data_IF_919616620652
#
_entry.id   IF_919616620652
#
_cell.length_a   1.000
_cell.length_b   1.000
_cell.length_c   1.000
_cell.angle_alpha   90.00
_cell.angle_beta   90.00
_cell.angle_gamma   90.00
#
_symmetry.space_group_name_H-M   'P 1'
#
loop_
_entity.id
_entity.type
_entity.pdbx_description
1 polymer ?
#
# COMPACT_ATOMS: atom_id res chain seq x y z
N UNK A 1 -15.83 -2.45 -13.84
CA UNK A 1 -15.66 -3.61 -14.65
C UNK A 1 -15.63 -4.74 -14.31
N UNK A 2 -15.87 -5.90 -15.36
CA UNK A 2 -15.41 -7.28 -14.60
C UNK A 2 -14.17 -7.72 -14.18
N UNK A 3 -13.47 -8.56 -13.76
CA UNK A 3 -12.24 -8.90 -13.13
C UNK A 3 -11.80 -10.04 -14.52
N UNK A 4 -12.59 -10.28 -15.62
CA UNK A 4 -12.88 -10.76 -16.60
C UNK A 4 -12.03 -10.03 -17.55
N UNK A 5 -11.63 -8.99 -17.81
CA UNK A 5 -10.84 -7.85 -18.11
C UNK A 5 -9.36 -8.08 -18.17
N UNK A 6 -8.94 -8.39 -17.34
CA UNK A 6 -7.15 -9.10 -16.71
C UNK A 6 -6.83 -10.45 -17.12
N UNK A 7 -5.88 -11.00 -17.42
CA UNK A 7 -5.63 -12.52 -18.09
C UNK A 7 -5.51 -12.94 -16.72
N UNK A 8 -4.60 -12.54 -15.66
CA UNK A 8 -4.55 -13.47 -14.60
C UNK A 8 -4.44 -12.67 -12.73
N UNK A 9 -4.22 -13.61 -12.11
CA UNK A 9 -4.39 -13.04 -10.96
C UNK A 9 -3.43 -13.29 -9.51
N UNK A 10 -3.12 -13.11 -8.72
CA UNK A 10 -2.64 -13.12 -7.15
C UNK A 10 -3.91 -13.38 -6.35
N UNK A 11 -3.76 -14.34 -5.29
CA UNK A 11 -5.19 -14.05 -4.18
C UNK A 11 -4.23 -13.92 -3.23
N UNK A 12 -4.66 -13.04 -2.33
CA UNK A 12 -4.22 -12.37 -1.04
C UNK A 12 -4.74 -12.94 -0.27
N UNK A 13 -4.67 -13.43 0.92
CA UNK A 13 -4.85 -14.46 2.16
C UNK A 13 -3.79 -13.69 3.82
N UNK A 14 -4.67 -12.94 4.01
CA UNK A 14 -4.22 -11.99 5.28
C UNK A 14 -4.10 -13.53 6.28
N UNK A 15 -2.76 -13.22 6.80
CA UNK A 15 -2.29 -14.48 7.70
C UNK A 15 -1.87 -13.70 9.06
N UNK A 16 -2.08 -14.18 10.30
CA UNK A 16 -1.63 -13.77 11.38
C UNK A 16 -0.51 -13.41 11.52
N UNK A 17 -0.03 -12.34 12.16
CA UNK A 17 1.66 -12.23 12.48
C UNK A 17 1.53 -11.23 13.58
N UNK A 18 2.32 -11.19 14.55
CA UNK A 18 2.94 -10.56 15.45
C UNK A 18 2.12 -10.68 16.95
N UNK A 19 1.13 -9.84 17.05
CA UNK A 19 -0.26 -9.49 17.96
C UNK A 19 -1.02 -9.87 17.44
N UNK A 20 -1.86 -10.23 16.01
CA UNK A 20 -2.68 -11.00 15.48
C UNK A 20 -3.19 -12.19 15.73
N UNK A 21 -4.34 -12.34 16.68
CA UNK A 21 -4.41 -13.73 16.13
C UNK A 21 -5.18 -14.87 15.19
N UNK A 22 -4.90 -15.67 14.90
CA UNK A 22 -5.45 -16.49 13.73
C UNK A 22 -6.93 -16.66 13.74
N UNK A 23 -7.57 -16.21 13.21
CA UNK A 23 -9.03 -15.71 12.75
C UNK A 23 -9.55 -14.75 13.71
N UNK A 24 -8.85 -13.76 14.24
CA UNK A 24 -8.86 -12.48 14.49
C UNK A 24 -9.54 -11.85 13.45
N UNK A 25 -10.97 -10.93 13.22
CA UNK A 25 -11.55 -9.85 12.11
C UNK A 25 -11.16 -8.87 13.04
N UNK A 26 -10.72 -7.84 11.70
CA UNK A 26 -10.90 -6.42 12.33
C UNK A 26 -12.03 -5.72 11.49
N UNK A 27 -13.08 -5.22 12.27
CA UNK A 27 -14.54 -5.36 11.77
C UNK A 27 -14.26 -3.55 11.68
N UNK A 28 -13.26 -2.52 12.05
CA UNK A 28 -13.15 -1.47 12.07
C UNK A 28 -12.40 -1.30 9.84
N UNK A 29 -13.00 0.07 9.72
CA UNK A 29 -12.74 0.15 8.79
C UNK A 29 -10.89 0.74 8.88
N UNK A 30 -9.39 -0.26 8.67
CA UNK A 30 -8.14 0.65 8.57
C UNK A 30 -7.63 0.28 6.84
N UNK A 31 -6.32 1.21 7.06
CA UNK A 31 -5.32 1.37 5.85
C UNK A 31 -4.46 -0.60 5.90
N UNK A 32 -4.18 -0.93 4.26
CA UNK A 32 -3.23 -1.58 4.57
C UNK A 32 -2.70 -1.11 3.99
N UNK A 33 -1.17 -2.20 3.40
CA UNK A 33 -0.24 -1.89 2.07
C UNK A 33 0.12 -3.16 1.99
N UNK A 34 0.27 -3.22 0.33
CA UNK A 34 0.46 -4.44 -0.52
C UNK A 34 2.06 -3.52 -1.37
N UNK A 35 3.09 -4.76 -0.97
CA UNK A 35 4.09 -4.07 -2.07
C UNK A 35 4.25 -5.87 -2.66
N UNK A 36 4.31 -5.04 -4.37
CA UNK A 36 4.35 -6.03 -4.98
C UNK A 36 5.41 -5.59 -5.80
N UNK A 37 6.13 -6.71 -6.47
CA UNK A 37 7.23 -6.72 -7.44
C UNK A 37 6.87 -7.69 -7.94
N UNK A 38 8.11 -7.19 -9.29
CA UNK A 38 7.91 -8.54 -10.43
C UNK A 38 8.60 -9.37 -9.98
N UNK A 39 7.89 -10.31 -10.55
CA UNK A 39 8.79 -11.87 -10.33
C UNK A 39 9.89 -12.07 -10.97
N UNK A 40 10.21 -11.57 -11.95
CA UNK A 40 11.34 -11.90 -12.95
C UNK A 40 12.41 -11.41 -12.57
N UNK A 41 12.26 -10.18 -11.85
CA UNK A 41 13.81 -10.02 -11.35
C UNK A 41 14.05 -10.39 -9.59
N UNK A 42 14.91 -10.50 -9.12
CA UNK A 42 15.29 -10.73 -7.65
C UNK A 42 15.32 -9.62 -6.86
N UNK A 43 13.91 -9.19 -7.08
CA UNK A 43 13.46 -7.66 -5.94
C UNK A 43 12.38 -8.71 -4.67
N UNK A 44 11.95 -9.45 -4.83
CA UNK A 44 11.95 -10.16 -3.72
C UNK A 44 12.54 -10.65 -2.71
N UNK A 45 12.77 -9.64 -1.36
CA UNK A 45 13.85 -9.63 -0.56
C UNK A 45 13.34 -9.91 0.86
N UNK A 46 11.66 -9.58 0.66
CA UNK A 46 10.67 -9.58 2.09
C UNK A 46 9.89 -10.20 2.00
N UNK A 47 9.84 -11.15 3.01
CA UNK A 47 8.40 -12.49 3.38
C UNK A 47 6.97 -11.36 3.34
N UNK A 48 6.08 -11.75 2.16
CA UNK A 48 4.70 -10.92 2.58
C UNK A 48 5.17 -9.85 0.79
N UNK A 49 6.12 -9.80 0.17
CA UNK A 49 6.05 -8.97 -0.96
C UNK A 49 5.38 -10.35 -1.91
N UNK A 50 4.27 -9.46 -2.94
CA UNK A 50 3.57 -9.87 -3.78
C UNK A 50 4.08 -9.81 -5.15
N UNK A 51 4.73 -11.33 -5.64
CA UNK A 51 5.60 -11.13 -6.90
C UNK A 51 4.43 -11.92 -8.21
N UNK A 52 4.72 -11.06 -9.12
CA UNK A 52 3.39 -10.86 -10.39
C UNK A 52 4.71 -11.08 -11.32
N UNK A 53 3.73 -11.40 -12.92
CA UNK A 53 4.76 -11.57 -14.27
C UNK A 53 4.24 -10.13 -14.68
N UNK A 54 4.86 -8.89 -14.20
CA UNK A 54 4.73 -7.69 -14.82
C UNK A 54 4.97 -7.60 -16.52
N UNK A 55 5.60 -8.81 -17.36
CA UNK A 55 5.70 -8.62 -18.57
C UNK A 55 4.82 -7.75 -19.51
N UNK A 56 3.30 -7.75 -19.10
CA UNK A 56 2.32 -6.95 -20.01
C UNK A 56 1.80 -6.14 -19.11
N UNK A 57 3.17 -5.70 -18.26
CA UNK A 57 2.02 -4.35 -17.49
C UNK A 57 2.89 -2.81 -17.59
N UNK A 58 2.22 -2.17 -18.27
CA UNK A 58 2.88 -0.89 -18.57
C UNK A 58 2.21 0.41 -18.08
N UNK A 59 0.90 0.54 -17.35
CA UNK A 59 0.45 1.43 -16.68
C UNK A 59 -0.68 0.48 -15.28
N UNK A 60 -1.00 1.48 -14.27
CA UNK A 60 -2.13 1.62 -13.40
C UNK A 60 -3.43 0.96 -13.63
N UNK A 61 -4.39 1.33 -14.90
CA UNK A 61 -4.87 0.25 -15.85
C UNK A 61 -4.66 -1.34 -15.75
N UNK A 62 -3.83 -1.93 -15.86
CA UNK A 62 -3.27 -3.31 -15.60
C UNK A 62 -3.04 -3.92 -14.57
N UNK A 63 -3.13 -3.52 -13.44
CA UNK A 63 -3.30 -4.10 -12.29
C UNK A 63 -4.65 -3.58 -11.69
N UNK A 64 -5.10 -4.30 -10.96
CA UNK A 64 -6.68 -3.82 -10.24
C UNK A 64 -6.71 -4.87 -8.74
N UNK A 65 -7.07 -4.42 -7.97
CA UNK A 65 -7.50 -4.86 -6.50
C UNK A 65 -9.48 -5.17 -6.21
N UNK A 66 -9.20 -6.45 -6.77
CA UNK A 66 -10.98 -6.52 -6.21
C UNK A 66 -11.02 -7.89 -4.82
N UNK A 67 -12.15 -7.56 -4.45
CA UNK A 67 -12.53 -8.64 -3.28
C UNK A 67 -12.46 -10.06 -3.70
N UNK A 68 -12.33 -11.23 -2.93
CA UNK A 68 -12.95 -12.51 -3.52
C UNK A 68 -13.92 -12.81 -4.15
N UNK A 69 -14.95 -12.20 -3.95
CA UNK A 69 -16.25 -12.28 -4.64
C UNK A 69 -16.59 -11.63 -5.95
N UNK A 70 -15.30 -11.21 -6.37
CA UNK A 70 -15.10 -10.23 -7.52
C UNK A 70 -16.00 -8.76 -7.58
N UNK A 71 -15.89 -8.51 -6.37
CA UNK A 71 -16.78 -7.09 -6.24
C UNK A 71 -15.46 -5.74 -6.13
N UNK A 72 -15.12 -4.89 -7.21
CA UNK A 72 -13.93 -4.13 -6.53
C UNK A 72 -13.79 -3.99 -5.42
N UNK A 73 -12.53 -3.43 -4.89
CA UNK A 73 -11.85 -2.44 -3.89
C UNK A 73 -12.67 -0.99 -4.00
N UNK A 74 -13.63 -0.45 -3.33
CA UNK A 74 -13.60 1.10 -3.57
C UNK A 74 -12.50 1.73 -3.54
N UNK A 75 -11.75 1.48 -2.59
CA UNK A 75 -10.83 2.63 -2.01
C UNK A 75 -9.22 1.88 -2.01
N UNK A 76 -8.52 2.41 -2.97
CA UNK A 76 -7.06 2.07 -2.98
C UNK A 76 -6.49 2.51 -3.87
N UNK A 77 -5.15 3.08 -3.27
CA UNK A 77 -4.33 4.48 -4.03
C UNK A 77 -2.91 3.83 -4.22
N UNK A 78 -2.55 3.74 -5.38
CA UNK A 78 -1.37 4.13 -5.63
C UNK A 78 0.03 4.89 -5.24
N UNK A 79 0.90 4.61 -4.38
CA UNK A 79 1.48 5.56 -3.96
C UNK A 79 2.81 5.31 -4.30
N UNK A 80 3.22 4.27 -5.08
CA UNK A 80 4.46 3.94 -5.89
C UNK A 80 4.17 3.43 -7.68
N UNK A 81 4.18 3.70 -8.62
CA UNK A 81 3.98 2.76 -9.59
C UNK A 81 4.95 2.61 -10.36
N UNK A 82 6.22 1.71 -10.35
CA UNK A 82 7.47 1.94 -11.12
C UNK A 82 7.74 1.10 -11.86
N UNK A 83 7.15 1.28 -13.57
CA UNK A 83 7.40 -0.41 -14.20
C UNK A 83 8.58 -0.54 -14.83
N UNK A 84 9.40 0.15 -14.46
CA UNK A 84 11.33 0.47 -14.83
C UNK A 84 11.63 -0.10 -14.17
N UNK A 85 11.54 -0.34 -12.36
CA UNK A 85 12.14 -1.03 -11.66
C UNK A 85 11.15 -2.43 -11.39
N UNK A 86 10.10 -2.73 -11.67
CA UNK A 86 9.11 -3.74 -11.34
C UNK A 86 8.80 -3.75 -10.00
N UNK A 87 8.76 -2.17 -9.40
CA UNK A 87 8.12 -2.11 -7.82
C UNK A 87 6.51 -1.21 -7.67
N UNK A 88 5.80 -1.54 -6.89
CA UNK A 88 3.96 -1.47 -6.84
C UNK A 88 4.16 -1.11 -5.41
N UNK A 89 3.81 -0.23 -4.96
CA UNK A 89 3.34 -0.08 -3.45
C UNK A 89 1.53 0.60 -3.63
N UNK A 90 0.54 -0.56 -3.22
CA UNK A 90 -0.58 0.25 -3.16
C UNK A 90 -0.98 0.22 -1.55
N UNK A 91 -1.93 1.16 -1.54
CA UNK A 91 -2.59 1.36 -0.84
C UNK A 91 -3.83 1.31 -0.37
N UNK A 92 -4.63 0.66 0.41
CA UNK A 92 -6.42 0.15 0.78
C UNK A 92 -7.15 0.42 1.71
N UNK A 93 -8.39 0.72 1.62
CA UNK A 93 -9.04 0.61 2.95
C UNK A 93 -9.82 -0.22 3.27
N UNK A 94 -10.39 -1.20 4.21
CA UNK A 94 -11.25 -1.62 4.23
C UNK A 94 -11.51 -2.09 5.49
N UNK A 95 -13.07 -2.84 5.94
CA UNK A 95 -13.64 -3.04 6.97
C UNK A 95 -13.53 -4.83 7.06
N UNK A 96 -13.56 -5.48 8.34
CA UNK A 96 -14.07 -6.64 8.31
C UNK A 96 -12.99 -8.17 8.22
N UNK A 97 -11.45 -7.57 7.62
CA UNK A 97 -10.42 -8.36 7.22
C UNK A 97 -9.98 -9.17 8.49
N UNK A 98 -10.00 -10.70 7.87
CA UNK A 98 -10.03 -11.45 8.49
C UNK A 98 -8.66 -12.11 8.54
N UNK A 99 -7.82 -12.72 9.63
CA UNK A 99 -6.99 -13.27 9.54
C UNK A 99 -6.83 -14.85 9.78
N UNK A 100 -7.30 -15.47 8.72
CA UNK A 100 -7.73 -16.85 8.90
C UNK A 100 -6.84 -17.64 7.63
N UNK A 101 -5.54 -17.06 7.03
CA UNK A 101 -5.46 -17.33 6.03
C UNK A 101 -6.65 -18.04 4.40
N UNK A 102 -7.70 -17.41 4.51
CA UNK A 102 -8.38 -17.89 3.25
C UNK A 102 -8.21 -16.46 2.49
N UNK A 103 -8.57 -16.81 1.43
CA UNK A 103 -8.52 -15.89 0.10
C UNK A 103 -9.61 -14.05 0.42
N UNK A 104 -8.94 -13.04 0.53
CA UNK A 104 -10.07 -12.18 1.01
C UNK A 104 -10.21 -11.30 -0.37
N UNK A 105 -8.94 -10.90 -0.83
CA UNK A 105 -8.77 -10.21 -2.52
C UNK A 105 -8.12 -10.91 -3.25
N UNK A 106 -8.27 -10.01 -4.48
CA UNK A 106 -7.32 -10.89 -5.67
C UNK A 106 -6.99 -9.73 -6.14
N UNK A 107 -5.54 -9.24 -6.74
CA UNK A 107 -4.77 -8.73 -6.99
C UNK A 107 -5.11 -9.19 -8.54
N UNK A 108 -5.55 -8.28 -9.73
CA UNK A 108 -5.46 -8.67 -11.33
C UNK A 108 -4.57 -8.52 -11.67
N UNK A 109 -3.64 -8.71 -12.68
CA UNK A 109 -2.90 -8.25 -13.52
C UNK A 109 -2.71 -8.44 -14.99
N UNK A 110 -2.11 -7.69 -15.62
CA UNK A 110 -1.69 -7.83 -17.13
C UNK A 110 -2.36 -7.06 -18.11
N UNK A 111 -2.87 -6.99 -19.41
CA UNK A 111 -3.77 -6.05 -20.14
C UNK A 111 -5.03 -5.50 -19.65
N UNK A 112 -5.24 -4.73 -18.65
CA UNK A 112 -6.29 -4.03 -18.02
C UNK A 112 -6.87 -3.00 -19.31
N UNK A 113 -7.79 -2.68 -18.77
CA UNK A 113 -8.87 -1.41 -19.68
C UNK A 113 -9.39 -0.27 -18.77
N UNK A 114 -8.43 0.11 -17.67
CA UNK A 114 -9.31 1.32 -16.64
C UNK A 114 -8.29 0.95 -15.26
N UNK A 115 -7.83 2.53 -15.14
CA UNK A 115 -7.49 2.64 -13.41
C UNK A 115 -9.12 3.01 -12.66
N UNK A 116 -9.02 2.03 -11.90
CA UNK A 116 -9.92 2.53 -11.08
C UNK A 116 -9.14 3.00 -9.30
N UNK A 117 -7.69 3.35 -9.32
CA UNK A 117 -7.11 3.86 -8.32
C UNK A 117 -8.32 4.92 -7.83
N UNK A 118 -8.37 5.12 -6.63
CA UNK A 118 -8.75 6.34 -5.89
C UNK A 118 -7.28 7.04 -5.82
N UNK A 119 -7.73 8.06 -4.89
CA UNK A 119 -7.00 9.61 -4.40
C UNK A 119 -6.49 8.57 -3.10
N UNK A 120 -4.85 9.53 -2.32
CA UNK A 120 -4.46 8.97 -0.80
C UNK A 120 -5.35 9.01 -0.10
N UNK A 121 -6.26 10.32 -0.35
CA UNK A 121 -7.00 11.06 0.54
C UNK A 121 -8.47 10.12 0.63
N UNK A 122 -9.07 9.69 -0.33
CA UNK A 122 -10.13 9.00 -0.48
C UNK A 122 -9.89 7.11 0.44
N UNK A 123 -7.87 6.73 0.82
CA UNK A 123 -8.15 5.87 0.80
C UNK A 123 -8.07 6.28 2.80
N UNK A 124 -7.69 7.23 3.09
CA UNK A 124 -7.01 7.50 4.36
C UNK A 124 -8.16 8.08 5.19
N UNK A 125 -9.18 9.16 4.63
CA UNK A 125 -10.20 9.42 4.98
C UNK A 125 -11.45 8.39 5.37
N UNK A 126 -11.41 7.43 4.48
CA UNK A 126 -12.17 6.49 4.79
C UNK A 126 -11.95 5.69 6.34
N UNK A 127 -11.04 5.85 7.23
CA UNK A 127 -10.68 5.59 8.32
C UNK A 127 -11.17 6.45 9.08
N UNK A 128 -12.15 5.78 10.29
CA UNK A 128 -12.76 6.80 11.01
C UNK A 128 -11.70 7.64 12.34
N UNK A 129 -12.15 8.88 12.14
CA UNK A 129 -11.08 9.78 13.23
C UNK A 129 -9.49 9.71 13.05
N UNK A 130 -9.18 9.37 11.43
CA UNK A 130 -8.18 9.42 11.66
C UNK A 130 -7.36 10.71 11.19
N UNK A 131 -6.23 11.43 12.31
CA UNK A 131 -5.89 12.86 12.05
C UNK A 131 -4.91 13.29 11.23
N UNK A 132 -4.32 12.11 11.26
CA UNK A 132 -3.05 12.34 9.78
C UNK A 132 -2.75 11.23 9.35
N UNK A 133 -2.02 11.17 8.15
CA UNK A 133 -1.78 9.56 7.43
C UNK A 133 -0.24 10.03 6.89
N UNK A 134 0.87 9.49 7.35
CA UNK A 134 2.35 9.91 6.69
C UNK A 134 2.92 8.58 6.00
N UNK A 135 3.13 8.08 4.83
CA UNK A 135 4.19 6.93 4.03
C UNK A 135 5.28 7.56 4.77
N UNK A 136 6.17 8.86 5.08
CA UNK A 136 7.31 8.80 4.51
C UNK A 136 8.22 8.56 3.73
N UNK A 137 7.93 8.73 2.66
CA UNK A 137 8.50 8.00 0.93
C UNK A 137 8.62 8.76 0.78
N UNK A 138 9.93 9.45 1.61
CA UNK A 138 10.50 11.09 0.57
C UNK A 138 10.12 11.89 0.72
N UNK A 139 9.35 12.60 1.81
CA UNK A 139 8.44 13.90 1.87
C UNK A 139 8.02 13.52 3.51
N UNK A 140 7.06 14.46 3.71
CA UNK A 140 6.80 14.94 5.41
C UNK A 140 5.05 15.19 4.96
N UNK A 141 4.61 14.93 4.02
CA UNK A 141 3.46 15.26 3.42
C UNK A 141 2.28 14.46 4.41
N UNK A 142 1.31 15.11 4.79
CA UNK A 142 -0.07 14.09 5.39
C UNK A 142 -0.59 13.59 4.39
N UNK A 143 -1.17 12.01 3.76
CA UNK A 143 -1.86 11.54 2.67
C UNK A 143 -3.55 11.72 3.01
N UNK A 144 -3.56 12.32 4.06
CA UNK A 144 -5.28 12.30 4.39
C UNK A 144 -5.83 13.66 4.33
N UNK A 145 -7.20 14.70 3.86
CA UNK A 145 -7.61 15.51 3.24
C UNK A 145 -7.60 16.87 4.49
N UNK A 146 -6.86 15.90 5.60
CA UNK A 146 -6.76 17.16 6.72
C UNK A 146 -5.72 17.77 6.68
N UNK A 147 -4.75 17.97 5.80
CA UNK A 147 -3.46 18.79 5.62
C UNK A 147 -2.85 19.37 6.20
N UNK A 148 -2.36 18.00 7.64
CA UNK A 148 -1.58 18.09 8.64
C UNK A 148 -0.26 17.93 7.86
N UNK A 149 0.26 18.58 7.20
CA UNK A 149 1.68 18.20 6.86
C UNK A 149 2.71 18.25 7.96
N UNK A 150 3.81 16.97 8.26
CA UNK A 150 4.98 16.85 9.09
C UNK A 150 5.55 18.18 8.51
N UNK A 151 6.37 18.58 9.48
CA UNK A 151 7.55 19.77 9.33
C UNK A 151 8.76 19.37 10.16
N UNK A 152 9.85 19.43 9.78
CA UNK A 152 11.15 19.39 9.89
C UNK A 152 11.18 20.38 11.36
N UNK A 153 11.48 19.46 12.30
CA UNK A 153 12.04 20.42 13.80
C UNK A 153 12.91 20.90 14.17
N UNK A 154 13.44 22.26 14.23
CA UNK A 154 14.27 22.61 14.80
C UNK A 154 15.46 22.82 13.90
N UNK A 155 14.69 22.94 12.61
CA UNK A 155 16.03 23.13 11.92
C UNK A 155 17.22 22.49 11.07
N UNK A 156 16.64 20.79 11.08
CA UNK A 156 17.52 19.84 10.69
C UNK A 156 16.57 19.26 9.69
N UNK A 157 17.37 19.00 8.21
CA UNK A 157 16.79 17.64 7.44
C UNK A 157 16.30 16.55 7.92
N UNK A 158 15.21 15.93 7.60
CA UNK A 158 15.17 14.53 8.44
C UNK A 158 15.12 13.47 6.73
N UNK A 159 16.19 13.02 7.10
CA UNK A 159 17.01 12.30 5.93
C UNK A 159 15.46 10.98 5.50
N UNK A 160 15.76 10.78 4.70
CA UNK A 160 15.02 9.29 3.69
C UNK A 160 15.79 8.04 3.78
N UNK A 161 15.53 6.74 4.19
CA UNK A 161 16.56 5.95 3.90
C UNK A 161 15.45 4.71 3.06
N UNK A 162 16.04 3.47 3.13
CA UNK A 162 15.25 2.50 2.42
C UNK A 162 14.64 1.67 3.16
N UNK A 163 12.99 1.58 2.99
CA UNK A 163 12.30 1.36 4.60
C UNK A 163 11.49 0.15 3.83
N UNK A 164 10.97 -0.42 4.30
CA UNK A 164 10.32 -2.04 3.86
C UNK A 164 8.91 -1.82 2.64
N UNK A 165 8.21 -0.13 2.46
CA UNK A 165 7.79 -0.15 1.53
C UNK A 165 8.38 1.20 0.89
N UNK A 166 9.30 1.18 -0.37
CA UNK A 166 10.08 2.40 -0.55
C UNK A 166 10.86 3.19 0.45
N UNK A 167 10.59 4.24 1.06
CA UNK A 167 12.05 4.96 1.85
C UNK A 167 11.33 5.11 3.46
N UNK A 168 11.99 5.35 4.22
CA UNK A 168 11.34 5.41 5.62
C UNK A 168 12.45 6.91 6.25
N UNK A 169 11.45 7.56 7.07
CA UNK A 169 12.10 8.55 7.87
C UNK A 169 13.05 8.24 8.41
N UNK A 170 14.71 8.96 8.27
CA UNK A 170 15.75 8.29 9.65
C UNK A 170 15.61 9.19 10.34
N UNK A 171 15.49 8.96 11.64
CA UNK A 171 15.46 9.22 13.27
C UNK A 171 16.48 8.97 13.62
N UNK A 172 17.98 8.60 13.20
CA UNK A 172 18.93 7.66 13.79
C UNK A 172 19.43 8.51 14.87
N UNK A 173 19.23 9.72 15.58
CA UNK A 173 19.62 10.38 16.89
C UNK A 173 21.03 11.19 16.96
N UNK A 174 21.32 11.05 15.96
CA UNK A 174 22.88 11.09 15.86
C UNK A 174 22.99 12.59 15.60
N UNK A 175 22.25 13.42 15.42
CA UNK A 175 21.84 14.80 15.41
C UNK A 175 20.72 15.49 16.74
N UNK A 176 21.24 16.24 17.35
CA UNK A 176 20.27 16.48 18.35
C UNK A 176 19.07 17.02 17.89
N UNK A 177 19.05 16.99 17.12
CA UNK A 177 17.93 18.28 16.14
C UNK A 177 16.72 17.38 15.36
N UNK A 178 17.01 16.06 15.47
CA UNK A 178 15.94 15.32 14.25
C UNK A 178 14.82 14.89 14.94
N UNK A 179 14.19 15.85 14.64
CA UNK A 179 12.35 16.18 15.52
C UNK A 179 11.85 15.87 14.14
N UNK A 180 10.02 15.39 13.95
CA UNK A 180 9.21 15.57 13.28
C UNK A 180 8.48 16.34 14.36
N UNK A 181 7.87 17.57 13.56
CA UNK A 181 6.72 18.58 14.60
C UNK A 181 5.73 18.59 13.37
N UNK A 182 4.20 18.11 14.30
CA UNK A 182 3.39 17.80 13.70
C UNK A 182 1.73 18.88 14.41
#
# INVERSE_FOLDING_TARGET
>A
MASSDYNTYKEIQPTAAGNISSGATISATRPYSLKIVSGNDSKSDQAGDIEIDDSNVSGKSDIALYNSDGSAVENYWWEVFDTSNGVYILHFSDSGVTFDGTTQYRLYYGSGSSDESSTSETVFDAVDNLESAYSFNGNLNDLSSNNHDAVNGYGSNIDFTSGQFGQAADADGDDTTDAIDS
#
